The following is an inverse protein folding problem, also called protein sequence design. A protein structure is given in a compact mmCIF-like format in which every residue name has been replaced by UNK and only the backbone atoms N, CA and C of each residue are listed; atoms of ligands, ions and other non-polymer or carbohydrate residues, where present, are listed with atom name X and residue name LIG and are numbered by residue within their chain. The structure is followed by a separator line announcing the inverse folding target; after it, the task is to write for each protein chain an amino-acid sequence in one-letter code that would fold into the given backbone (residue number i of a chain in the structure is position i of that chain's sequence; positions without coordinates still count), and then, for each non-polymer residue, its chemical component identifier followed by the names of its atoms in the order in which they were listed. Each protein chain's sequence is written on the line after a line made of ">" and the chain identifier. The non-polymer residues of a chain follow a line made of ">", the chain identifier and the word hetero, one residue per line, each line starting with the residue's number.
data_IF_822593370950
#
_entry.id   IF_822593370950
#
_cell.length_a   1.000
_cell.length_b   1.000
_cell.length_c   1.000
_cell.angle_alpha   90.00
_cell.angle_beta   90.00
_cell.angle_gamma   90.00
#
_symmetry.space_group_name_H-M   'P 1'
#
loop_
_entity.id
_entity.type
_entity.pdbx_description
1 polymer ?
#
# COMPACT_ATOMS: atom_id res chain seq x y z
N UNK A 1 -0.74 -4.10 -7.40
CA UNK A 1 0.39 -3.56 -6.16
C UNK A 1 -1.00 -2.15 -5.81
N UNK A 2 -0.82 -1.54 -4.61
CA UNK A 2 -1.39 -0.05 -4.20
C UNK A 2 -0.83 0.80 -4.82
N UNK A 3 0.84 0.58 -4.75
CA UNK A 3 1.60 1.31 -5.55
C UNK A 3 1.18 2.43 -6.82
N UNK A 4 0.72 1.37 -7.38
CA UNK A 4 0.54 1.13 -8.82
C UNK A 4 -0.78 1.78 -8.89
N UNK A 5 -1.63 1.46 -8.02
CA UNK A 5 -3.32 2.44 -8.02
C UNK A 5 -2.87 3.43 -7.06
N UNK A 6 -2.50 3.77 -6.70
CA UNK A 6 -2.43 5.06 -6.28
C UNK A 6 -1.47 6.26 -7.28
N UNK A 7 -0.06 5.35 -8.24
CA UNK A 7 0.15 6.75 -8.89
C UNK A 7 -1.37 6.79 -10.08
N UNK A 8 -1.94 5.65 -10.28
CA UNK A 8 -2.28 5.73 -11.64
C UNK A 8 -3.83 7.17 -11.02
N UNK A 9 -4.39 6.96 -9.96
CA UNK A 9 -5.62 7.92 -9.45
C UNK A 9 -5.07 9.00 -9.52
N UNK A 10 -3.56 9.34 -9.12
CA UNK A 10 -2.90 10.67 -8.88
C UNK A 10 -2.85 11.44 -10.29
N UNK A 11 -2.50 10.54 -11.40
CA UNK A 11 -3.08 11.14 -12.51
C UNK A 11 -4.32 11.98 -13.32
N UNK A 12 -4.94 11.07 -12.93
CA UNK A 12 -6.66 10.94 -13.25
C UNK A 12 -7.59 11.80 -12.44
N UNK A 13 -7.42 11.90 -11.06
CA UNK A 13 -8.23 12.48 -10.18
C UNK A 13 -7.92 13.99 -10.72
N UNK A 14 -9.37 15.44 -10.68
CA UNK A 14 -9.24 16.52 -10.24
C UNK A 14 -8.14 16.56 -9.01
N UNK A 15 -7.23 17.95 -8.81
CA UNK A 15 -6.38 17.98 -8.32
C UNK A 15 -7.57 18.77 -6.89
N UNK A 16 -6.73 18.75 -6.05
CA UNK A 16 -7.53 19.53 -4.64
C UNK A 16 -6.97 20.56 -4.05
N UNK A 17 -6.17 20.46 -4.78
CA UNK A 17 -5.69 21.78 -4.57
C UNK A 17 -3.83 21.36 -2.61
N UNK A 18 -4.67 20.14 -2.24
CA UNK A 18 -3.77 19.84 -1.45
C UNK A 18 -2.99 18.62 -2.24
N UNK A 19 -1.13 19.23 -1.99
CA UNK A 19 -0.38 18.03 -2.34
C UNK A 19 0.38 17.48 -1.22
N UNK A 20 0.46 16.29 -0.80
CA UNK A 20 1.38 15.71 -0.30
C UNK A 20 2.46 15.75 -0.46
N UNK A 21 3.38 15.54 0.25
CA UNK A 21 5.00 15.34 0.12
C UNK A 21 4.98 13.97 -1.01
N UNK A 22 5.56 14.28 -1.89
CA UNK A 22 6.37 13.53 -2.81
C UNK A 22 5.47 13.64 -4.24
N UNK A 23 4.55 14.65 -4.23
CA UNK A 23 3.30 15.13 -5.75
C UNK A 23 2.18 14.30 -5.61
N UNK A 24 1.96 13.89 -4.53
CA UNK A 24 0.59 12.56 -4.12
C UNK A 24 -0.49 13.84 -3.92
N UNK A 25 -2.10 13.92 -4.75
CA UNK A 25 -2.85 14.88 -4.08
C UNK A 25 -3.91 14.22 -3.40
N UNK A 26 -4.09 15.05 -2.24
CA UNK A 26 -4.56 14.36 -0.98
C UNK A 26 -5.84 13.69 -1.84
N UNK A 27 -6.40 13.91 -3.12
CA UNK A 27 -7.68 13.02 -3.46
C UNK A 27 -7.34 12.01 -4.06
N UNK A 28 -5.89 11.48 -4.31
CA UNK A 28 -5.47 10.27 -5.28
C UNK A 28 -5.48 9.05 -4.77
N UNK A 29 -6.06 9.27 -3.23
CA UNK A 29 -5.81 8.38 -2.05
C UNK A 29 -6.98 7.58 -1.40
N UNK A 30 -8.25 8.23 -1.55
CA UNK A 30 -9.41 8.06 -1.31
C UNK A 30 -10.40 6.97 -1.92
N UNK A 31 -10.55 6.69 -2.74
CA UNK A 31 -11.22 5.33 -3.53
C UNK A 31 -10.17 4.43 -3.23
N UNK A 32 -9.08 4.45 -3.10
CA UNK A 32 -8.11 2.94 -2.68
C UNK A 32 -8.23 2.83 -1.35
N UNK A 33 -8.39 3.64 -0.86
CA UNK A 33 -8.49 3.64 0.93
C UNK A 33 -9.86 3.01 1.41
N UNK A 34 -10.59 3.64 0.51
CA UNK A 34 -12.23 2.96 0.68
C UNK A 34 -12.21 1.58 0.16
N UNK A 35 -11.59 0.95 -0.99
CA UNK A 35 -11.65 -0.27 -1.28
C UNK A 35 -11.18 -0.92 0.13
N UNK A 36 -10.12 -0.45 0.25
CA UNK A 36 -9.25 -1.35 1.72
C UNK A 36 -10.15 -1.51 2.81
N UNK A 37 -10.98 -0.19 3.30
CA UNK A 37 -11.69 -0.22 3.92
C UNK A 37 -13.36 -1.27 4.10
N UNK A 38 -13.52 -2.34 2.73
CA UNK A 38 -14.62 -3.21 2.53
C UNK A 38 -14.07 -4.19 3.45
N UNK A 39 -12.57 -4.75 3.42
CA UNK A 39 -12.01 -5.49 3.97
C UNK A 39 -12.50 -5.95 5.44
N UNK A 40 -13.34 -6.85 6.01
CA UNK A 40 -14.08 -7.15 7.06
C UNK A 40 -14.77 -8.48 7.75
N UNK A 41 -14.92 -8.99 8.74
CA UNK A 41 -15.86 -10.09 9.03
C UNK A 41 -17.02 -9.65 9.45
N UNK A 42 -17.74 -10.43 8.85
CA UNK A 42 -19.01 -10.39 8.79
C UNK A 42 -19.89 -10.81 10.25
N UNK A 43 -21.03 -10.27 11.27
CA UNK A 43 -21.26 -11.01 12.01
C UNK A 43 -22.25 -12.32 11.88
N UNK A 44 -22.74 -12.22 10.47
CA UNK A 44 -23.89 -13.27 9.88
C UNK A 44 -23.32 -14.72 9.34
N UNK A 45 -21.34 -14.25 9.93
CA UNK A 45 -20.55 -15.16 8.81
C UNK A 45 -20.04 -14.68 7.52
N UNK A 46 -19.39 -15.42 7.41
CA UNK A 46 -18.06 -14.84 6.22
C UNK A 46 -17.34 -13.77 6.71
N UNK A 47 -16.33 -13.54 5.69
CA UNK A 47 -15.38 -12.51 5.77
C UNK A 47 -14.97 -11.86 4.48
N UNK A 48 -14.64 -10.71 4.33
CA UNK A 48 -13.60 -10.21 2.75
C UNK A 48 -12.31 -9.89 3.34
N UNK A 49 -11.16 -11.04 2.80
CA UNK A 49 -9.81 -10.74 2.54
C UNK A 49 -9.33 -9.74 1.89
N UNK A 50 -8.20 -8.78 1.53
CA UNK A 50 -7.83 -8.16 0.82
C UNK A 50 -6.21 -8.76 1.04
N UNK A 51 -5.47 -9.05 0.34
CA UNK A 51 -4.03 -9.09 -0.03
C UNK A 51 -3.59 -7.76 -1.21
N UNK A 52 -2.79 -7.57 -0.46
CA UNK A 52 -2.42 -6.33 -1.46
C UNK A 52 -1.21 -6.19 -1.41
N UNK A 53 -0.04 -5.75 -2.72
CA UNK A 53 1.55 -5.47 -2.81
C UNK A 53 1.90 -3.83 -2.52
N UNK A 54 2.67 -3.34 -1.99
CA UNK A 54 3.20 -2.26 -2.26
C UNK A 54 4.70 -2.49 -2.21
N UNK A 55 5.24 -0.90 -3.15
CA UNK A 55 6.57 -0.99 -3.67
C UNK A 55 6.65 -0.70 -2.39
N UNK A 56 8.51 -0.72 -1.66
CA UNK A 56 8.65 -0.26 -0.78
C UNK A 56 10.54 0.16 -1.44
N UNK A 57 11.20 1.09 -0.69
CA UNK A 57 12.90 1.10 -0.88
C UNK A 57 13.21 1.53 -2.76
N UNK A 58 12.50 1.87 -3.45
CA UNK A 58 12.64 1.94 -4.55
C UNK A 58 13.75 3.43 -5.14
N UNK A 59 13.60 4.58 -3.72
CA UNK A 59 13.97 5.66 -4.36
C UNK A 59 12.95 6.63 -4.85
N UNK A 60 12.25 6.58 -4.83
CA UNK A 60 10.89 7.51 -4.89
C UNK A 60 10.19 8.21 -4.10
N UNK A 61 10.28 9.33 -3.63
CA UNK A 61 9.53 9.59 -2.52
C UNK A 61 7.72 9.83 -2.59
N UNK A 62 6.87 9.36 -3.76
CA UNK A 62 6.04 9.29 -3.97
C UNK A 62 5.64 7.61 -3.45
N UNK A 63 6.36 6.86 -4.11
CA UNK A 63 6.20 5.99 -3.79
C UNK A 63 6.10 5.56 -2.12
N UNK A 64 7.19 6.25 -1.27
CA UNK A 64 6.91 6.07 0.26
C UNK A 64 6.02 7.05 0.56
N UNK A 65 5.28 7.96 0.20
CA UNK A 65 4.15 8.46 0.74
C UNK A 65 2.80 7.76 0.50
N UNK A 66 2.73 7.30 -0.60
CA UNK A 66 1.54 6.17 -1.26
C UNK A 66 1.88 4.91 0.45
N UNK A 67 3.02 4.58 0.05
CA UNK A 67 2.93 3.52 1.49
C UNK A 67 2.26 3.99 2.67
N UNK A 68 3.18 5.25 3.13
CA UNK A 68 2.97 5.57 4.46
C UNK A 68 1.35 6.05 4.94
N UNK A 69 0.57 6.49 3.32
CA UNK A 69 -1.11 6.64 3.49
C UNK A 69 -1.48 5.36 3.88
N UNK A 70 -1.06 4.07 2.99
CA UNK A 70 -1.54 2.91 3.17
C UNK A 70 -1.30 2.10 4.79
N UNK A 71 -0.19 2.32 5.07
CA UNK A 71 0.06 1.60 6.35
C UNK A 71 -0.68 1.88 7.43
N UNK A 72 -1.14 1.11 8.34
CA UNK A 72 -1.74 1.03 9.41
C UNK A 72 -3.17 0.58 8.92
N UNK A 73 -3.78 0.54 7.44
CA UNK A 73 -5.21 0.40 7.26
C UNK A 73 -5.16 -1.37 7.30
N UNK A 74 -4.11 -1.88 6.57
CA UNK A 74 -4.22 -3.35 7.35
C UNK A 74 -4.40 -3.94 8.40
N UNK A 75 -4.49 -4.98 8.89
CA UNK A 75 -4.26 -5.99 10.21
C UNK A 75 -2.95 -6.76 10.01
N UNK A 76 -2.15 -6.72 8.71
CA UNK A 76 -0.85 -7.39 8.70
C UNK A 76 -0.45 -7.30 7.80
N UNK A 77 1.21 -6.93 8.37
CA UNK A 77 2.33 -6.67 7.17
C UNK A 77 2.96 -7.50 7.06
N UNK A 78 3.51 -8.02 5.76
CA UNK A 78 4.68 -8.96 5.47
C UNK A 78 6.00 -7.87 4.53
N UNK A 79 6.94 -7.77 5.13
CA UNK A 79 7.86 -7.24 4.83
C UNK A 79 8.89 -8.23 3.98
N UNK A 80 9.10 -8.08 2.68
CA UNK A 80 10.18 -8.47 1.96
C UNK A 80 11.66 -7.86 1.96
N UNK A 81 12.68 -8.78 1.98
CA UNK A 81 14.05 -8.51 1.88
C UNK A 81 14.86 -8.47 0.71
N UNK A 82 15.72 -7.87 0.18
CA UNK A 82 16.50 -7.66 -1.12
C UNK A 82 17.90 -8.77 -0.48
N UNK A 83 17.71 -8.47 0.88
CA UNK A 83 19.22 -9.53 1.30
C UNK A 83 19.01 -11.01 1.40
N UNK A 84 17.70 -11.01 1.43
CA UNK A 84 17.14 -12.54 1.74
C UNK A 84 17.04 -13.13 0.48
N UNK A 85 16.39 -12.73 -0.95
CA UNK A 85 16.35 -12.63 -2.18
C UNK A 85 17.96 -13.24 -2.52
N UNK A 86 18.43 -12.00 -2.51
CA UNK A 86 19.59 -12.45 -3.15
C UNK A 86 20.88 -13.50 -2.74
N UNK A 87 20.30 -14.08 -1.04
CA UNK A 87 20.77 -15.32 -0.60
C UNK A 87 19.46 -16.54 -1.67
N UNK A 88 18.73 -16.19 -2.32
CA UNK A 88 17.39 -17.21 -2.71
C UNK A 88 16.41 -18.06 -1.39
N UNK A 89 16.67 -17.21 -1.02
CA UNK A 89 15.42 -18.46 -0.08
C UNK A 89 14.36 -16.99 -0.41
N UNK A 90 13.41 -18.03 -0.80
CA UNK A 90 11.96 -17.85 -0.83
C UNK A 90 10.94 -18.38 -0.32
N UNK A 91 9.52 -17.81 0.69
CA UNK A 91 9.52 -16.64 0.69
C UNK A 91 10.86 -15.17 1.23
N UNK A 92 11.23 -14.32 0.63
CA UNK A 92 12.20 -13.68 1.28
C UNK A 92 11.56 -12.38 2.04
N UNK A 93 11.07 -13.27 3.65
CA UNK A 93 10.93 -12.77 4.19
C UNK A 93 11.29 -12.30 5.59
N UNK A 94 11.28 -10.79 6.03
CA UNK A 94 12.40 -10.41 7.10
C UNK A 94 11.60 -10.01 8.39
N UNK A 95 11.38 -11.89 8.96
CA UNK A 95 10.90 -12.04 10.20
C UNK A 95 11.09 -10.68 10.97
N UNK A 96 11.84 -10.34 11.43
CA UNK A 96 11.78 -9.36 12.16
C UNK A 96 11.21 -7.81 11.80
N UNK A 97 11.11 -7.69 11.05
CA UNK A 97 10.13 -6.67 10.62
C UNK A 97 8.38 -6.61 10.19
N UNK A 98 8.49 -8.02 9.53
CA UNK A 98 6.88 -8.36 9.64
C UNK A 98 6.47 -8.18 10.78
#
# INVERSE_FOLDING_TARGET
>A
SITRLGRAYNTVVPSSGKVLTGGVDANALQRPKRFFGAARNLEEGGSLTIIATALIDTGSRMDEVIFEEFKGTGNSEIILDRKVADKRVFPAIDILKS
#
